data_IF_859038544836
#
_entry.id   IF_859038544836
#
_cell.length_a   1.000
_cell.length_b   1.000
_cell.length_c   1.000
_cell.angle_alpha   90.00
_cell.angle_beta   90.00
_cell.angle_gamma   90.00
#
_symmetry.space_group_name_H-M   'P 1'
#
loop_
_entity.id
_entity.type
_entity.pdbx_description
1 polymer ?
#
# COMPACT_ATOMS: atom_id res chain seq x y z
N UNK A 1 -3.65 -9.28 13.14
CA UNK A 1 -5.04 -8.78 12.16
C UNK A 1 -4.19 -8.41 10.61
N UNK A 2 -4.57 -10.22 9.59
CA UNK A 2 -4.26 -9.36 8.88
C UNK A 2 -5.34 -8.96 7.61
N UNK A 3 -5.58 -7.83 7.55
CA UNK A 3 -6.50 -7.39 6.77
C UNK A 3 -6.35 -6.72 5.13
N UNK A 4 -7.25 -7.31 4.39
CA UNK A 4 -7.49 -6.32 2.79
C UNK A 4 -7.08 -4.94 2.97
N UNK A 5 -6.06 -4.03 2.51
CA UNK A 5 -6.00 -2.91 2.54
C UNK A 5 -5.55 -2.39 0.34
N UNK A 6 -6.16 -1.00 0.54
CA UNK A 6 -5.52 -1.04 -0.70
C UNK A 6 -4.08 -0.31 -1.13
N UNK A 7 -3.45 -0.70 -1.93
CA UNK A 7 -1.88 0.05 -1.70
C UNK A 7 -1.99 1.27 -2.35
N UNK A 8 -1.28 2.30 -1.58
CA UNK A 8 -1.14 3.52 -2.34
C UNK A 8 -0.63 3.70 -3.06
N UNK A 9 0.67 3.41 -3.93
CA UNK A 9 1.03 3.13 -4.71
C UNK A 9 0.72 2.52 -6.18
N UNK A 10 -0.27 1.81 -6.37
CA UNK A 10 -0.51 0.99 -7.33
C UNK A 10 -2.20 0.67 -6.75
N UNK A 11 -2.87 1.58 -6.45
CA UNK A 11 -4.12 0.92 -6.23
C UNK A 11 -4.95 -0.21 -6.04
N UNK A 12 -3.73 -1.31 -6.46
CA UNK A 12 -4.18 -2.79 -6.10
C UNK A 12 -4.73 -3.42 -4.95
N UNK A 13 -5.30 -4.52 -4.33
CA UNK A 13 -5.96 -5.21 -3.33
C UNK A 13 -4.01 -5.65 -2.95
N UNK A 14 -3.93 -5.13 -1.29
CA UNK A 14 -2.22 -5.41 -0.49
C UNK A 14 -3.02 -5.91 0.88
N UNK A 15 -2.22 -6.63 1.45
CA UNK A 15 -2.68 -6.84 2.96
C UNK A 15 -1.61 -6.32 3.77
N UNK A 16 -1.93 -5.80 4.81
CA UNK A 16 -1.11 -5.16 5.99
C UNK A 16 -1.80 -6.36 7.25
N UNK A 17 -0.55 -6.56 7.86
CA UNK A 17 -0.35 -7.31 8.73
C UNK A 17 0.72 -8.33 9.18
N UNK A 18 0.28 -9.12 9.73
CA UNK A 18 1.53 -10.72 10.15
C UNK A 18 2.00 -11.77 9.27
N UNK A 19 1.17 -11.84 7.79
CA UNK A 19 1.17 -12.73 6.67
C UNK A 19 0.70 -13.62 7.00
N UNK A 20 0.14 -14.63 8.21
CA UNK A 20 -0.33 -15.49 8.22
C UNK A 20 -1.78 -15.90 7.84
N UNK A 21 -2.54 -14.89 7.49
CA UNK A 21 -3.71 -15.59 7.27
C UNK A 21 -4.11 -14.90 5.21
N UNK A 22 -2.78 -14.27 5.03
CA UNK A 22 -2.49 -13.78 3.43
C UNK A 22 -3.06 -14.84 2.54
N UNK A 23 -2.93 -16.31 2.52
CA UNK A 23 -3.27 -17.49 1.91
C UNK A 23 -4.68 -17.26 1.33
N UNK A 24 -5.82 -17.36 2.64
CA UNK A 24 -7.35 -17.14 3.49
C UNK A 24 -7.94 -15.92 1.89
N UNK A 25 -7.26 -15.07 2.33
CA UNK A 25 -7.62 -13.44 2.19
C UNK A 25 -7.48 -13.87 0.27
N UNK A 26 -6.27 -14.24 -0.26
CA UNK A 26 -5.85 -14.70 -1.53
C UNK A 26 -6.92 -15.16 -2.29
N UNK A 27 -7.47 -16.61 -1.71
CA UNK A 27 -8.02 -17.20 -2.45
C UNK A 27 -9.64 -16.50 -2.63
N UNK A 28 -10.13 -15.58 -2.11
CA UNK A 28 -11.38 -14.72 -2.46
C UNK A 28 -10.69 -13.34 -3.29
N UNK A 29 -9.48 -13.13 -3.89
CA UNK A 29 -9.43 -12.17 -4.77
C UNK A 29 -8.54 -12.80 -6.32
N UNK A 30 -8.71 -12.39 -6.65
CA UNK A 30 -7.81 -12.78 -8.10
C UNK A 30 -6.51 -12.07 -8.21
N UNK A 31 -5.32 -13.53 -8.37
CA UNK A 31 -4.23 -12.96 -8.38
C UNK A 31 -3.76 -11.33 -9.42
N UNK A 32 -4.42 -11.32 -10.39
CA UNK A 32 -4.29 -9.98 -11.29
C UNK A 32 -4.82 -8.49 -10.48
N UNK A 33 -5.79 -9.23 -9.52
CA UNK A 33 -5.92 -7.68 -8.66
C UNK A 33 -5.03 -7.74 -7.38
N UNK A 34 -4.07 -8.08 -7.42
CA UNK A 34 -3.05 -7.95 -5.81
C UNK A 34 -1.62 -7.42 -6.22
N UNK A 35 -1.92 -6.45 -5.42
CA UNK A 35 -0.26 -5.76 -4.81
C UNK A 35 0.70 -6.90 -4.70
N UNK A 36 1.57 -7.07 -6.02
CA UNK A 36 3.05 -7.56 -5.83
C UNK A 36 4.06 -7.11 -5.09
N UNK A 37 3.88 -6.09 -4.24
CA UNK A 37 4.86 -5.42 -2.97
C UNK A 37 5.89 -4.68 -3.68
N UNK A 38 6.13 -5.16 -5.03
CA UNK A 38 6.78 -4.51 -5.46
C UNK A 38 7.01 -2.86 -6.78
N UNK A 39 7.32 -1.87 -5.42
CA UNK A 39 7.38 -0.70 -6.07
C UNK A 39 8.89 0.26 -5.78
N UNK A 40 8.98 0.59 -6.71
CA UNK A 40 10.45 1.80 -6.65
C UNK A 40 10.27 2.82 -5.71
N UNK A 41 11.38 3.23 -5.38
CA UNK A 41 11.54 4.35 -4.26
C UNK A 41 10.53 5.83 -4.92
N UNK A 42 10.77 5.92 -5.90
CA UNK A 42 9.93 7.26 -6.96
C UNK A 42 8.62 7.13 -6.60
N UNK A 43 7.84 5.44 -6.96
CA UNK A 43 6.43 5.13 -7.22
C UNK A 43 6.33 5.50 -5.50
N UNK A 44 7.00 5.06 -4.21
CA UNK A 44 6.23 5.08 -3.06
C UNK A 44 6.58 6.73 -2.52
N UNK A 45 7.26 7.44 -3.43
CA UNK A 45 7.84 8.63 -2.94
C UNK A 45 6.68 9.87 -3.62
N UNK A 46 5.77 9.26 -4.68
CA UNK A 46 5.28 9.74 -5.46
C UNK A 46 3.24 9.50 -4.48
N UNK A 47 3.30 8.21 -4.17
CA UNK A 47 2.16 8.33 -3.43
C UNK A 47 2.59 8.43 -1.72
N UNK A 48 3.34 8.81 -1.21
CA UNK A 48 3.79 9.34 -0.03
C UNK A 48 3.75 10.96 0.41
N UNK A 49 3.86 11.28 -1.03
CA UNK A 49 4.36 13.10 -1.56
C UNK A 49 3.16 13.70 -0.56
N UNK A 50 2.66 13.95 0.21
CA UNK A 50 2.12 15.52 0.59
C UNK A 50 2.05 16.66 -0.42
N UNK A 51 2.07 17.04 -1.23
CA UNK A 51 2.21 17.49 -2.23
C UNK A 51 2.38 18.91 -1.34
N UNK A 52 3.44 20.17 -1.36
CA UNK A 52 4.02 21.17 -1.04
C UNK A 52 3.51 21.52 0.16
N UNK A 53 2.56 21.26 0.90
CA UNK A 53 1.60 21.67 1.97
C UNK A 53 2.51 21.35 3.45
N UNK A 54 3.18 19.97 3.32
CA UNK A 54 3.65 19.56 4.63
C UNK A 54 4.48 19.94 4.92
N UNK A 55 5.61 20.82 4.68
CA UNK A 55 6.59 21.53 4.47
C UNK A 55 6.40 23.31 4.98
N UNK A 56 4.93 23.40 5.19
CA UNK A 56 4.48 24.87 4.85
C UNK A 56 4.02 25.13 7.09
N UNK A 57 3.48 23.48 7.41
CA UNK A 57 3.22 24.04 9.12
C UNK A 57 4.44 23.15 9.97
N UNK A 58 5.69 22.88 9.60
CA UNK A 58 6.11 21.92 10.61
C UNK A 58 7.65 22.82 10.61
N UNK A 59 7.56 23.71 11.18
CA UNK A 59 9.24 24.61 11.82
C UNK A 59 8.16 25.69 12.82
N UNK A 60 7.35 25.81 13.81
CA UNK A 60 8.17 26.21 15.09
C UNK A 60 9.10 25.52 16.38
#
# INVERSE_FOLDING_TARGET
MCYPATCKVCGKTTWSGCGQHVSDVRRQVPASQWCNGTHTDAEKAAATGGGFFGRLFGRD
#
